data_IF_291439137918
#
_entry.id   IF_291439137918
#
_cell.length_a   1.000
_cell.length_b   1.000
_cell.length_c   1.000
_cell.angle_alpha   90.00
_cell.angle_beta   90.00
_cell.angle_gamma   90.00
#
_symmetry.space_group_name_H-M   'P 1'
#
loop_
_entity.id
_entity.type
_entity.pdbx_description
1 polymer ?
#
# COMPACT_ATOMS: atom_id res chain seq x y z
N UNK A 1 66.22 -16.44 -1.28
CA UNK A 1 65.14 -16.62 -2.04
C UNK A 1 64.61 -15.34 -1.94
N UNK A 2 64.41 -14.62 -3.31
CA UNK A 2 64.74 -13.35 -3.32
C UNK A 2 62.97 -12.70 -2.90
N UNK A 3 62.57 -11.89 -2.19
CA UNK A 3 61.39 -11.20 -1.51
C UNK A 3 60.60 -11.17 -3.17
N UNK A 4 60.63 -10.49 -4.30
CA UNK A 4 60.64 -10.49 -5.32
C UNK A 4 59.81 -11.39 -6.28
N UNK A 5 60.65 -12.75 -6.15
CA UNK A 5 60.12 -14.30 -6.57
C UNK A 5 58.77 -14.33 -6.01
N UNK A 6 59.04 -14.66 -4.63
CA UNK A 6 58.14 -15.17 -3.69
C UNK A 6 56.70 -13.87 -4.09
N UNK A 7 56.85 -13.04 -4.22
CA UNK A 7 55.63 -12.23 -4.69
C UNK A 7 55.05 -11.97 -5.81
N UNK A 8 55.55 -12.75 -6.73
CA UNK A 8 55.06 -12.99 -8.59
C UNK A 8 54.98 -14.49 -8.54
N UNK A 9 55.08 -15.32 -7.59
CA UNK A 9 54.69 -17.12 -7.23
C UNK A 9 53.44 -16.73 -6.57
N UNK A 10 52.93 -15.84 -5.55
CA UNK A 10 51.67 -15.36 -4.87
C UNK A 10 50.64 -14.83 -5.71
N UNK A 11 51.74 -13.83 -6.63
CA UNK A 11 50.45 -13.40 -7.88
C UNK A 11 49.96 -14.11 -8.84
N UNK A 12 51.03 -14.93 -8.96
CA UNK A 12 50.58 -15.92 -10.17
C UNK A 12 49.26 -17.23 -10.25
N UNK A 13 49.76 -17.65 -8.88
CA UNK A 13 48.76 -18.10 -8.07
C UNK A 13 47.55 -17.94 -7.36
N UNK A 14 47.51 -16.51 -6.71
CA UNK A 14 46.38 -15.25 -6.15
C UNK A 14 45.54 -15.25 -7.14
N UNK A 15 45.92 -14.55 -8.39
CA UNK A 15 45.11 -13.99 -9.30
C UNK A 15 44.08 -15.28 -10.21
N UNK A 16 44.50 -16.11 -10.29
CA UNK A 16 43.14 -17.29 -10.81
C UNK A 16 42.53 -17.29 -9.67
N UNK A 17 42.76 -17.47 -8.38
CA UNK A 17 42.37 -18.23 -7.55
C UNK A 17 40.90 -17.05 -7.19
N UNK A 18 41.08 -15.94 -6.76
CA UNK A 18 40.39 -14.75 -6.91
C UNK A 18 39.50 -14.66 -7.89
N UNK A 19 40.02 -14.64 -9.24
CA UNK A 19 38.96 -15.01 -9.88
C UNK A 19 37.46 -15.87 -10.52
N UNK A 20 38.47 -16.94 -9.59
CA UNK A 20 37.61 -18.18 -9.47
C UNK A 20 36.57 -17.90 -8.43
N UNK A 21 36.74 -17.23 -7.28
CA UNK A 21 36.07 -16.91 -6.55
C UNK A 21 35.27 -15.97 -6.19
N UNK A 22 35.28 -14.88 -7.29
CA UNK A 22 34.88 -13.71 -8.02
C UNK A 22 33.82 -13.84 -8.19
N UNK A 23 33.80 -14.92 -9.73
CA UNK A 23 32.81 -15.67 -10.55
C UNK A 23 31.89 -16.38 -10.22
N UNK A 24 32.23 -17.11 -8.41
CA UNK A 24 31.18 -18.17 -7.91
C UNK A 24 30.62 -17.36 -7.30
N UNK A 25 31.42 -16.20 -6.40
CA UNK A 25 30.32 -15.11 -5.71
C UNK A 25 29.67 -13.86 -6.13
N UNK A 26 29.73 -13.88 -7.26
CA UNK A 26 29.00 -13.03 -8.48
C UNK A 26 27.75 -14.06 -8.83
N UNK A 27 27.76 -14.96 -9.42
CA UNK A 27 26.31 -16.46 -9.11
C UNK A 27 25.59 -16.39 -8.05
N UNK A 28 26.26 -16.18 -6.99
CA UNK A 28 25.27 -15.76 -5.58
C UNK A 28 24.52 -15.12 -5.51
N UNK A 29 25.45 -13.71 -5.50
CA UNK A 29 24.83 -12.38 -5.36
C UNK A 29 23.64 -12.10 -6.41
N UNK A 30 23.95 -12.41 -7.70
CA UNK A 30 22.68 -12.01 -8.65
C UNK A 30 21.35 -13.04 -8.23
N UNK A 31 22.14 -14.42 -7.70
CA UNK A 31 20.58 -14.92 -7.11
C UNK A 31 19.77 -14.23 -5.56
N UNK A 32 20.76 -13.68 -4.98
CA UNK A 32 20.39 -12.76 -3.54
C UNK A 32 19.42 -12.22 -4.00
N UNK A 33 20.26 -11.17 -4.87
CA UNK A 33 19.65 -9.97 -5.48
C UNK A 33 18.20 -9.93 -6.08
N UNK A 34 18.03 -10.95 -6.90
CA UNK A 34 16.68 -11.52 -7.41
C UNK A 34 15.66 -11.82 -6.56
N UNK A 35 16.46 -12.91 -5.44
CA UNK A 35 15.29 -13.41 -4.36
C UNK A 35 14.91 -12.29 -3.72
N UNK A 36 15.89 -11.31 -3.17
CA UNK A 36 15.29 -9.96 -2.21
C UNK A 36 14.86 -8.87 -2.93
N UNK A 37 14.57 -8.87 -4.25
CA UNK A 37 14.08 -8.00 -5.14
C UNK A 37 12.50 -8.55 -4.88
N UNK A 38 12.19 -9.77 -5.76
CA UNK A 38 10.71 -10.55 -5.60
C UNK A 38 9.90 -10.34 -4.19
N UNK A 39 11.09 -10.75 -3.32
CA UNK A 39 10.23 -10.58 -2.34
C UNK A 39 9.99 -8.78 -1.41
N UNK A 40 10.88 -8.02 -1.92
CA UNK A 40 10.54 -7.31 -1.63
C UNK A 40 9.60 -6.55 -2.50
N UNK A 41 9.34 -6.88 -3.48
CA UNK A 41 8.44 -6.11 -4.45
C UNK A 41 7.09 -7.00 -3.89
N UNK A 42 6.91 -8.06 -3.21
CA UNK A 42 5.19 -9.11 -3.04
C UNK A 42 4.90 -7.64 -1.81
N UNK A 43 6.05 -7.70 -0.61
CA UNK A 43 5.48 -6.97 0.41
C UNK A 43 5.27 -5.54 -0.01
N UNK A 44 5.74 -4.81 -0.81
CA UNK A 44 5.06 -3.45 -0.95
C UNK A 44 3.90 -3.69 -1.84
N UNK A 45 3.51 -4.98 -2.65
CA UNK A 45 2.02 -4.73 -3.14
C UNK A 45 0.99 -5.26 -2.15
N UNK A 46 1.37 -5.71 -1.32
CA UNK A 46 0.56 -6.23 0.44
C UNK A 46 0.59 -5.03 0.98
N UNK A 47 1.56 -4.50 1.15
CA UNK A 47 1.42 -3.15 1.94
C UNK A 47 0.22 -2.13 1.44
N UNK A 48 0.18 -2.13 -0.05
CA UNK A 48 0.01 -1.01 -0.84
C UNK A 48 -1.72 -1.75 -0.79
N UNK A 49 -2.09 -2.98 -0.85
CA UNK A 49 -3.61 -3.60 -1.11
C UNK A 49 -4.19 -3.34 0.38
N UNK A 50 -3.15 -3.56 2.01
CA UNK A 50 -3.82 -3.60 2.99
C UNK A 50 -4.01 -1.80 3.27
N UNK A 51 -3.13 -1.18 2.85
CA UNK A 51 -3.42 0.20 2.69
C UNK A 51 -4.64 1.39 2.20
N UNK A 52 -4.98 0.31 0.99
CA UNK A 52 -6.11 0.45 -0.15
C UNK A 52 -6.94 0.24 0.65
N UNK A 53 -7.63 -1.05 0.95
CA UNK A 53 -8.36 -1.65 2.03
C UNK A 53 -8.80 -0.76 3.42
N UNK A 54 -7.83 -0.47 3.98
CA UNK A 54 -8.00 0.38 5.32
C UNK A 54 -8.85 1.69 4.81
N UNK A 55 -8.59 2.31 3.66
CA UNK A 55 -9.13 3.95 2.95
C UNK A 55 -10.57 3.50 2.52
N UNK A 56 -10.43 2.39 1.61
CA UNK A 56 -12.00 2.13 1.21
C UNK A 56 -12.61 1.65 2.34
N UNK A 57 -12.68 1.43 3.50
CA UNK A 57 -13.12 0.60 4.59
C UNK A 57 -13.70 2.29 5.36
N UNK A 58 -12.65 2.92 5.48
CA UNK A 58 -12.77 4.53 6.34
C UNK A 58 -13.56 5.20 5.24
N UNK A 59 -13.54 5.25 3.95
CA UNK A 59 -14.60 5.86 3.11
C UNK A 59 -16.15 5.33 2.66
N UNK A 60 -16.28 4.20 3.12
CA UNK A 60 -17.40 3.31 3.19
C UNK A 60 -18.25 3.49 4.42
N UNK A 61 -17.78 3.46 6.07
CA UNK A 61 -18.21 4.16 7.38
C UNK A 61 -18.37 5.81 6.94
N UNK A 62 -17.33 6.69 6.48
CA UNK A 62 -17.77 8.21 6.45
C UNK A 62 -19.41 8.33 5.25
N UNK A 63 -19.36 7.46 4.02
CA UNK A 63 -20.84 7.61 3.51
C UNK A 63 -21.52 7.03 4.02
N UNK A 64 -21.93 6.34 5.15
CA UNK A 64 -22.91 5.37 6.15
C UNK A 64 -23.40 6.93 6.79
N UNK A 65 -21.83 7.52 7.34
CA UNK A 65 -22.48 8.33 8.51
C UNK A 65 -23.54 9.66 7.82
N UNK A 66 -22.48 9.79 6.35
CA UNK A 66 -22.94 10.67 5.62
C UNK A 66 -24.81 10.60 5.38
N UNK A 67 -25.07 9.49 4.80
CA UNK A 67 -26.44 8.40 4.10
C UNK A 67 -27.37 8.80 5.60
N UNK A 68 -26.75 8.61 6.93
CA UNK A 68 -27.37 8.70 7.72
C UNK A 68 -28.00 9.71 8.14
N UNK A 69 -27.40 10.91 8.07
CA UNK A 69 -27.22 12.40 8.71
C UNK A 69 -28.00 12.86 7.46
N UNK A 70 -28.41 12.37 5.78
CA UNK A 70 -29.01 13.02 5.24
C UNK A 70 -30.66 12.23 5.25
N UNK A 71 -30.94 10.78 5.45
CA UNK A 71 -31.95 10.39 5.42
C UNK A 71 -32.64 11.37 6.89
N UNK A 72 -31.87 11.36 8.32
CA UNK A 72 -32.38 12.17 8.97
C UNK A 72 -32.87 13.11 8.98
N UNK A 73 -32.02 14.62 8.19
CA UNK A 73 -32.56 15.45 7.50
C UNK A 73 -34.05 15.48 6.72
N UNK A 74 -33.80 14.56 6.05
CA UNK A 74 -35.25 14.15 4.98
C UNK A 74 -36.46 13.95 6.23
N UNK A 75 -36.39 13.03 7.23
CA UNK A 75 -37.37 12.72 7.70
C UNK A 75 -37.56 13.74 8.71
N UNK A 76 -36.75 14.97 9.26
CA UNK A 76 -36.85 16.37 9.67
C UNK A 76 -38.15 17.14 8.67
N UNK A 77 -37.71 17.34 7.93
CA UNK A 77 -38.24 17.98 6.78
C UNK A 77 -39.42 17.51 6.21
N UNK A 78 -39.59 16.50 5.81
CA UNK A 78 -41.47 15.51 5.98
C UNK A 78 -41.85 16.28 6.63
N UNK A 79 -41.59 15.97 8.00
CA UNK A 79 -42.30 15.95 9.40
C UNK A 79 -42.38 17.82 9.41
N UNK A 80 -41.66 18.82 9.06
CA UNK A 80 -41.68 19.77 9.06
C UNK A 80 -43.38 20.54 8.10
N UNK A 81 -43.10 19.48 6.83
CA UNK A 81 -44.25 20.09 5.73
C UNK A 81 -45.14 19.00 5.73
N UNK A 82 -45.31 18.39 7.00
CA UNK A 82 -46.34 17.74 7.22
C UNK A 82 -47.29 18.49 8.13
N UNK A 83 -46.58 18.80 9.47
CA UNK A 83 -47.18 20.47 10.48
C UNK A 83 -47.66 21.65 9.66
N UNK A 84 -46.22 21.96 8.73
CA UNK A 84 -47.10 23.21 7.86
C UNK A 84 -48.29 22.80 6.80
N UNK A 85 -48.59 21.59 6.48
CA UNK A 85 -49.88 21.40 5.28
C UNK A 85 -50.64 21.25 6.56
N UNK A 86 -50.74 20.50 7.67
CA UNK A 86 -52.09 20.30 8.68
C UNK A 86 -52.01 21.83 8.85
N UNK A 87 -51.35 22.71 9.39
CA UNK A 87 -52.01 23.92 9.54
C UNK A 87 -52.56 25.14 8.35
N UNK A 88 -51.92 24.50 7.65
CA UNK A 88 -52.74 25.33 6.09
C UNK A 88 -54.13 24.90 6.14
N UNK A 89 -54.46 23.81 6.32
CA UNK A 89 -55.25 23.00 6.28
C UNK A 89 -56.43 23.72 7.30
N UNK A 90 -56.07 23.97 8.44
CA UNK A 90 -56.79 24.37 10.00
C UNK A 90 -57.22 26.17 9.55
N UNK A 91 -56.39 26.46 8.44
CA UNK A 91 -56.48 28.12 8.15
C UNK A 91 -57.41 27.85 6.74
N UNK A 92 -58.02 26.96 6.75
CA UNK A 92 -58.72 26.55 5.35
C UNK A 92 -58.22 26.81 4.06
N UNK A 93 -56.69 26.38 4.09
CA UNK A 93 -56.39 26.25 2.57
C UNK A 93 -56.72 25.05 2.26
N UNK A 94 -57.53 25.18 1.48
CA UNK A 94 -57.93 23.58 0.19
C UNK A 94 -56.51 23.77 -0.57
N UNK A 95 -56.48 22.40 -1.42
CA UNK A 95 -54.90 22.26 -2.33
C UNK A 95 -54.76 23.42 -3.16
#
# INVERSE_FOLDING_TARGET
MDAAMVTAIAALVGAPLAAAAAMYGSRQSGRAQREGGVIGGYNSLTDQLQEERGDLRQQVQDLRRELAAERSAKAALEAECSLLRAQLAALGGGP
#
